data_IF_198644823300
#
_entry.id   IF_198644823300
#
_cell.length_a   1.000
_cell.length_b   1.000
_cell.length_c   1.000
_cell.angle_alpha   90.00
_cell.angle_beta   90.00
_cell.angle_gamma   90.00
#
_symmetry.space_group_name_H-M   'P 1'
#
loop_
_entity.id
_entity.type
_entity.pdbx_description
1 polymer ?
#
# COMPACT_ATOMS: atom_id res chain seq x y z
N UNK A 1 5.06 -2.17 -5.03
CA UNK A 1 4.65 -0.91 -5.40
C UNK A 1 4.56 -1.34 -7.35
N UNK A 2 3.52 -0.65 -7.55
CA UNK A 2 2.65 -1.19 -9.28
C UNK A 2 2.25 0.27 -9.72
N UNK A 3 2.90 0.74 -10.80
CA UNK A 3 2.38 2.28 -11.61
C UNK A 3 3.67 3.01 -11.61
N UNK A 4 3.28 3.99 -11.42
CA UNK A 4 4.75 5.21 -11.60
C UNK A 4 4.94 5.79 -10.23
N UNK A 5 6.64 6.37 -10.64
CA UNK A 5 7.18 7.05 -9.53
C UNK A 5 5.87 8.38 -9.00
N UNK A 6 5.89 8.08 -7.79
CA UNK A 6 4.63 9.51 -7.35
C UNK A 6 5.65 10.70 -7.18
N UNK A 7 4.53 12.00 -6.77
CA UNK A 7 5.32 12.92 -7.17
C UNK A 7 6.65 13.43 -6.18
N UNK A 8 6.32 13.10 -5.11
CA UNK A 8 7.71 13.17 -3.59
C UNK A 8 7.24 14.83 -2.99
N UNK A 9 6.07 14.93 -2.94
CA UNK A 9 6.07 16.25 -2.03
C UNK A 9 5.23 15.92 -0.61
N UNK A 10 6.60 16.14 0.26
CA UNK A 10 6.54 15.49 1.54
C UNK A 10 6.86 16.98 2.64
N UNK A 11 6.99 18.16 2.13
CA UNK A 11 7.03 19.26 2.62
C UNK A 11 5.17 19.61 2.77
N UNK A 12 4.66 19.49 3.55
CA UNK A 12 3.31 19.62 4.00
C UNK A 12 3.27 21.17 4.32
N UNK A 13 1.46 21.18 3.81
CA UNK A 13 0.84 22.75 4.14
C UNK A 13 -0.24 22.42 5.32
N UNK A 14 0.25 23.63 6.32
CA UNK A 14 -1.04 23.53 7.63
C UNK A 14 -0.89 24.85 7.95
N UNK A 15 -2.30 25.24 8.21
CA UNK A 15 -2.35 26.51 9.11
C UNK A 15 -2.02 27.60 8.75
N UNK A 16 -2.33 27.77 7.04
CA UNK A 16 -2.15 29.29 6.19
C UNK A 16 -3.48 29.96 6.65
N UNK A 17 -3.11 31.43 7.29
CA UNK A 17 -4.26 32.67 6.80
C UNK A 17 -5.04 32.75 5.41
N UNK A 18 -6.48 33.20 5.72
CA UNK A 18 -6.89 33.65 4.70
C UNK A 18 -6.41 34.60 4.28
N UNK A 19 -6.27 35.69 2.69
CA UNK A 19 -6.62 36.83 2.18
C UNK A 19 -8.16 37.49 2.63
N UNK A 20 -7.63 39.09 2.37
CA UNK A 20 -9.18 39.47 2.98
C UNK A 20 -9.80 39.79 1.81
N UNK A 21 -9.72 39.11 0.48
CA UNK A 21 -10.78 39.03 -0.38
C UNK A 21 -10.91 37.55 -0.69
N UNK A 22 -10.82 36.98 0.34
CA UNK A 22 -11.12 35.41 0.40
C UNK A 22 -10.05 34.21 -0.54
N UNK A 23 -8.49 34.87 -0.80
CA UNK A 23 -7.54 34.26 -1.56
C UNK A 23 -6.70 33.46 -0.41
N UNK A 24 -5.95 32.68 -0.64
CA UNK A 24 -5.03 31.48 -0.07
C UNK A 24 -3.76 31.46 -0.48
N UNK A 25 -2.91 31.52 0.49
CA UNK A 25 -0.96 31.10 0.42
C UNK A 25 -1.10 30.16 0.39
N UNK A 26 -0.25 29.03 -0.10
CA UNK A 26 0.26 27.59 0.32
C UNK A 26 1.54 27.79 0.34
N UNK A 27 1.86 28.02 1.95
CA UNK A 27 3.35 27.95 2.51
C UNK A 27 3.48 26.51 3.37
N UNK A 28 4.44 25.94 2.28
CA UNK A 28 4.74 25.04 3.52
C UNK A 28 5.25 24.66 4.64
N UNK A 29 4.90 24.21 5.81
CA UNK A 29 5.10 24.56 6.54
C UNK A 29 5.57 23.56 7.94
N UNK A 30 5.50 22.43 7.82
CA UNK A 30 6.36 20.73 7.97
C UNK A 30 7.28 20.11 7.38
N UNK A 31 8.07 19.08 7.36
CA UNK A 31 8.80 18.58 6.93
C UNK A 31 8.68 16.82 7.45
N UNK A 32 8.75 16.00 6.23
CA UNK A 32 8.83 14.53 6.78
C UNK A 32 10.73 14.09 6.74
N UNK A 33 11.25 13.52 7.93
CA UNK A 33 12.54 13.55 7.53
C UNK A 33 12.48 11.55 8.04
N UNK A 34 13.91 11.42 8.07
CA UNK A 34 14.13 9.99 8.58
C UNK A 34 14.88 9.75 9.73
N UNK A 35 15.30 8.72 10.52
CA UNK A 35 16.26 8.61 11.44
C UNK A 35 17.45 9.39 11.41
N UNK A 36 17.88 9.33 10.18
CA UNK A 36 18.94 10.02 10.09
C UNK A 36 19.67 11.74 9.90
N UNK A 37 18.07 12.23 9.97
CA UNK A 37 17.82 13.39 9.57
C UNK A 37 17.60 14.01 8.52
N UNK A 38 17.92 13.21 7.50
CA UNK A 38 17.12 13.28 5.74
C UNK A 38 16.18 13.51 5.45
N UNK A 39 15.77 14.26 4.69
CA UNK A 39 14.96 14.63 3.91
C UNK A 39 14.75 13.32 2.88
N UNK A 40 13.52 12.49 3.23
CA UNK A 40 13.24 10.75 3.12
C UNK A 40 12.88 10.65 1.09
N UNK A 41 11.78 11.46 0.86
CA UNK A 41 11.69 11.64 -0.74
C UNK A 41 11.38 12.98 -1.25
N UNK A 42 11.47 14.18 -0.46
CA UNK A 42 11.01 15.39 -0.89
C UNK A 42 11.81 15.63 -2.43
N UNK A 43 11.47 16.30 -3.26
CA UNK A 43 11.62 16.03 -4.69
C UNK A 43 11.67 15.36 -5.48
N UNK A 44 11.96 13.83 -5.27
CA UNK A 44 12.45 12.26 -5.69
C UNK A 44 11.24 11.60 -5.61
N UNK A 45 10.13 11.14 -4.69
CA UNK A 45 8.98 10.98 -4.34
C UNK A 45 9.35 8.80 -4.72
N UNK A 46 8.50 8.03 -4.97
CA UNK A 46 8.58 6.76 -4.55
C UNK A 46 8.78 5.77 -6.10
N UNK A 47 9.48 5.25 -6.54
CA UNK A 47 9.97 4.40 -7.55
C UNK A 47 8.63 3.28 -7.83
N UNK A 48 8.40 2.79 -8.34
CA UNK A 48 7.42 1.55 -8.98
C UNK A 48 8.62 0.42 -8.31
N UNK A 49 8.66 -0.84 -7.51
CA UNK A 49 8.83 -2.03 -8.44
C UNK A 49 8.71 -2.49 -9.31
N UNK A 50 7.10 -2.43 -10.09
CA UNK A 50 7.15 -2.91 -11.66
C UNK A 50 6.25 -1.68 -11.88
N UNK A 51 7.02 -0.82 -12.87
CA UNK A 51 6.91 0.21 -13.49
C UNK A 51 5.12 0.07 -14.60
N UNK A 52 4.30 0.57 -14.25
CA UNK A 52 3.16 0.20 -15.18
C UNK A 52 2.96 1.81 -15.70
N UNK A 53 2.33 2.17 -16.92
CA UNK A 53 2.11 3.80 -17.45
C UNK A 53 0.36 3.48 -17.35
N UNK A 54 -0.16 4.17 -17.10
CA UNK A 54 -1.64 4.25 -17.58
C UNK A 54 -1.98 4.92 -18.81
N UNK A 55 -2.25 4.22 -20.01
CA UNK A 55 -2.36 4.64 -21.35
C UNK A 55 -3.46 5.16 -21.90
N UNK A 56 -3.47 6.41 -21.74
CA UNK A 56 -5.09 7.11 -21.90
C UNK A 56 -6.20 6.73 -22.91
N UNK A 57 -5.75 6.31 -23.70
CA UNK A 57 -6.89 5.03 -25.03
C UNK A 57 -7.16 4.01 -24.32
N UNK A 58 -6.47 3.25 -23.19
CA UNK A 58 -6.87 2.21 -22.40
C UNK A 58 -7.65 2.12 -21.38
N UNK A 59 -7.14 3.43 -20.65
CA UNK A 59 -8.42 4.33 -19.49
C UNK A 59 -9.60 4.27 -20.01
N UNK A 60 -9.89 5.34 -20.83
CA UNK A 60 -10.76 5.83 -21.66
C UNK A 60 -11.62 4.52 -22.07
N UNK A 61 -11.49 3.55 -22.76
CA UNK A 61 -11.97 2.16 -22.27
C UNK A 61 -12.09 1.08 -21.55
N UNK A 62 -12.05 1.73 -20.41
CA UNK A 62 -12.28 1.16 -18.92
C UNK A 62 -11.48 0.12 -18.54
N UNK A 63 -10.56 -0.26 -19.30
CA UNK A 63 -8.91 -1.20 -19.01
C UNK A 63 -7.63 -0.22 -18.68
N UNK A 64 -7.91 -0.89 -17.33
CA UNK A 64 -6.73 -0.09 -16.02
C UNK A 64 -5.21 -0.93 -16.43
N UNK A 65 -4.06 -0.66 -16.72
CA UNK A 65 -3.31 -1.43 -16.88
C UNK A 65 -2.75 -1.94 -15.37
N UNK A 66 -2.68 -1.00 -14.47
CA UNK A 66 -2.07 -0.56 -13.47
C UNK A 66 -2.47 -2.00 -12.50
N UNK A 67 -4.05 -1.88 -12.02
CA UNK A 67 -5.02 -2.67 -11.98
C UNK A 67 -4.77 -4.55 -12.26
N UNK A 68 -4.84 -4.60 -13.99
CA UNK A 68 -4.85 -5.66 -14.35
C UNK A 68 -3.17 -6.21 -14.19
N UNK A 69 -1.92 -5.17 -14.15
CA UNK A 69 -0.70 -5.90 -13.57
C UNK A 69 -0.87 -6.62 -12.46
N UNK A 70 -1.22 -5.39 -11.51
CA UNK A 70 -1.37 -5.81 -9.73
C UNK A 70 -2.29 -7.69 -9.41
N UNK A 71 -3.62 -7.55 -10.21
CA UNK A 71 -4.14 -8.90 -10.02
C UNK A 71 -2.99 -10.33 -10.54
N UNK A 72 -2.43 -9.94 -12.23
CA UNK A 72 -1.88 -10.51 -12.58
C UNK A 72 -0.21 -11.10 -11.22
N UNK A 73 0.28 -10.19 -11.03
CA UNK A 73 1.15 -10.36 -10.02
C UNK A 73 0.58 -11.27 -8.93
N UNK A 74 -0.34 -10.67 -8.53
CA UNK A 74 -1.48 -11.16 -7.17
C UNK A 74 -1.34 -12.70 -7.19
N UNK A 75 -2.17 -13.31 -8.88
CA UNK A 75 -2.54 -14.50 -9.01
C UNK A 75 -1.20 -15.70 -8.93
N UNK A 76 0.08 -15.29 -9.34
CA UNK A 76 1.44 -15.83 -9.55
C UNK A 76 1.53 -15.92 -8.26
N UNK A 77 1.53 -15.06 -7.43
CA UNK A 77 2.44 -15.05 -6.57
C UNK A 77 1.58 -16.27 -5.37
N UNK A 78 0.36 -16.54 -5.45
CA UNK A 78 -0.68 -17.26 -4.66
C UNK A 78 -0.47 -18.57 -5.13
N UNK A 79 -0.01 -18.76 -6.35
CA UNK A 79 0.37 -19.75 -7.10
C UNK A 79 1.72 -20.72 -6.47
N UNK A 80 2.63 -19.66 -6.62
CA UNK A 80 4.48 -19.93 -5.94
C UNK A 80 3.73 -20.17 -4.35
N UNK A 81 3.30 -19.45 -3.89
CA UNK A 81 2.87 -19.62 -2.01
C UNK A 81 1.59 -19.92 -1.87
N UNK A 82 1.23 -21.33 -2.24
CA UNK A 82 -0.36 -21.45 -2.16
C UNK A 82 -0.44 -21.55 0.18
N UNK A 83 -1.97 -20.97 0.21
CA UNK A 83 -1.84 -20.69 1.78
C UNK A 83 -2.30 -21.75 1.66
N UNK A 84 -1.62 -22.26 3.19
CA UNK A 84 -2.26 -23.31 4.07
C UNK A 84 -3.18 -23.37 4.77
N UNK A 85 -4.33 -24.35 4.21
CA UNK A 85 -5.38 -24.47 4.73
C UNK A 85 -5.21 -25.17 5.75
N UNK A 86 -6.00 -24.01 7.20
CA UNK A 86 -6.51 -24.79 7.81
C UNK A 86 -7.18 -25.69 8.32
N UNK A 87 -7.11 -26.88 8.75
CA UNK A 87 -8.33 -28.24 9.12
C UNK A 87 -8.90 -28.16 10.31
N UNK A 88 -9.84 -27.99 10.44
CA UNK A 88 -10.35 -28.45 11.95
C UNK A 88 -9.60 -29.60 12.14
N UNK A 89 -9.04 -29.93 13.28
CA UNK A 89 -8.91 -30.90 14.03
C UNK A 89 -10.23 -32.32 14.31
N UNK A 90 -10.35 -33.31 14.15
CA UNK A 90 -10.97 -34.19 14.42
C UNK A 90 -11.42 -34.31 15.60
N UNK A 91 -13.17 -33.97 16.09
CA UNK A 91 -13.51 -33.72 17.08
C UNK A 91 -12.82 -34.68 18.15
N UNK A 92 -12.79 -34.33 19.60
CA UNK A 92 -12.43 -34.98 20.52
C UNK A 92 -13.46 -36.40 21.29
N UNK A 93 -13.26 -37.58 21.27
CA UNK A 93 -14.11 -38.45 21.70
C UNK A 93 -14.07 -38.26 23.07
N UNK A 94 -15.70 -37.80 22.77
CA UNK A 94 -15.98 -37.89 23.98
C UNK A 94 -16.94 -38.91 24.90
N UNK A 95 -16.74 -40.03 24.75
CA UNK A 95 -17.46 -41.40 25.08
C UNK A 95 -16.06 -41.69 26.02
N UNK A 96 -14.92 -41.27 25.88
CA UNK A 96 -13.80 -41.41 27.45
C UNK A 96 -13.62 -40.70 28.16
N UNK A 97 -12.86 -40.58 29.31
CA UNK A 97 -12.57 -39.49 30.00
C UNK A 97 -11.08 -38.82 29.71
N UNK A 98 -10.89 -37.97 29.21
CA UNK A 98 -9.18 -37.41 28.83
C UNK A 98 -8.70 -37.14 30.12
N UNK A 99 -7.96 -38.33 30.14
CA UNK A 99 -6.85 -38.12 31.30
C UNK A 99 -5.09 -38.10 30.57
N UNK A 100 -5.21 -36.42 30.40
CA UNK A 100 -3.40 -36.14 30.00
C UNK A 100 -2.44 -35.21 30.87
N UNK A 101 -1.60 -35.59 31.59
CA UNK A 101 -0.91 -35.11 32.05
C UNK A 101 -0.37 -33.48 31.55
N UNK A 102 -0.49 -32.68 31.56
CA UNK A 102 -0.23 -31.50 31.05
C UNK A 102 0.52 -30.87 31.57
N UNK A 103 2.33 -31.15 30.99
CA UNK A 103 3.32 -30.80 31.79
C UNK A 103 3.81 -29.40 31.05
#
# INVERSE_FOLDING_TARGET
>A
LIGTRTWGGLVGISGNARLVDGGYIAVPRFGIFDENEEWIIEGIGVYPDIKVVDRPEKLAKGEDPSIEKAVEVLLKKLEANPVKKVSSPTPPDRSKWIEEEIK
#
